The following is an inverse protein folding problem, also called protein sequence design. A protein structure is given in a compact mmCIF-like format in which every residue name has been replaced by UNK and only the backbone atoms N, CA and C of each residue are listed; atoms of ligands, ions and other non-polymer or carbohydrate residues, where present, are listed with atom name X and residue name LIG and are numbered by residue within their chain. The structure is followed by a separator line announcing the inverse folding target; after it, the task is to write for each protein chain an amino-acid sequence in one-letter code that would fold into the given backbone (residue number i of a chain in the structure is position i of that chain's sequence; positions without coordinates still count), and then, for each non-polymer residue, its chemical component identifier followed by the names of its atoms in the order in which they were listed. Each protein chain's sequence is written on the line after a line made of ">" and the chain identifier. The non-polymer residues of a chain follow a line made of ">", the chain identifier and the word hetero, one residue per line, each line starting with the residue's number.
data_IF_171032183986
#
_entry.id   IF_171032183986
#
_cell.length_a   1.000
_cell.length_b   1.000
_cell.length_c   1.000
_cell.angle_alpha   90.00
_cell.angle_beta   90.00
_cell.angle_gamma   90.00
#
_symmetry.space_group_name_H-M   'P 1'
#
loop_
_entity.id
_entity.type
_entity.pdbx_description
1 polymer ?
#
# COMPACT_ATOMS: atom_id res chain seq x y z
N UNK A 1 -23.17 -11.31 -2.20
CA UNK A 1 -23.42 -11.00 -3.52
C UNK A 1 -22.61 -12.05 -4.17
N UNK A 2 -23.16 -12.34 -5.41
CA UNK A 2 -22.40 -13.37 -6.60
C UNK A 2 -21.40 -12.55 -7.35
N UNK A 3 -20.45 -12.03 -6.87
CA UNK A 3 -19.18 -11.78 -7.75
C UNK A 3 -18.50 -12.73 -8.56
N UNK A 4 -18.44 -11.98 -9.78
CA UNK A 4 -17.81 -13.02 -11.02
C UNK A 4 -16.18 -13.09 -10.20
N UNK A 5 -16.15 -14.16 -10.28
CA UNK A 5 -14.65 -15.16 -9.77
C UNK A 5 -13.11 -14.57 -10.60
N UNK A 6 -13.54 -13.83 -11.73
CA UNK A 6 -12.26 -13.24 -12.35
C UNK A 6 -12.21 -11.75 -11.42
N UNK A 7 -12.64 -11.51 -11.27
CA UNK A 7 -12.89 -9.92 -10.66
C UNK A 7 -12.31 -9.92 -8.78
N UNK A 8 -13.07 -11.41 -8.29
CA UNK A 8 -12.44 -11.21 -6.47
C UNK A 8 -11.13 -12.03 -7.13
N UNK A 9 -10.16 -12.70 -7.70
CA UNK A 9 -8.80 -12.98 -8.37
C UNK A 9 -8.40 -11.96 -8.44
N UNK A 10 -8.75 -10.50 -9.13
CA UNK A 10 -8.47 -9.23 -9.43
C UNK A 10 -8.31 -8.84 -8.21
N UNK A 11 -9.16 -8.39 -7.16
CA UNK A 11 -9.15 -7.91 -6.09
C UNK A 11 -8.72 -8.67 -4.85
N UNK A 12 -8.05 -9.98 -4.86
CA UNK A 12 -7.30 -10.41 -4.22
C UNK A 12 -6.19 -10.28 -4.48
N UNK A 13 -5.30 -9.88 -5.23
CA UNK A 13 -4.29 -9.23 -5.71
C UNK A 13 -3.88 -7.42 -5.84
N UNK A 14 -2.58 -7.16 -5.40
CA UNK A 14 -2.16 -6.34 -5.42
C UNK A 14 -1.85 -5.78 -6.81
N UNK A 15 -1.79 -4.43 -7.81
CA UNK A 15 -1.72 -4.28 -8.93
C UNK A 15 -0.21 -3.66 -8.48
N UNK A 16 0.48 -3.65 -7.46
CA UNK A 16 1.82 -3.35 -7.68
C UNK A 16 2.68 -3.36 -6.20
N UNK A 17 3.82 -3.58 -5.82
CA UNK A 17 4.05 -3.75 -4.80
C UNK A 17 5.97 -3.13 -4.77
N UNK A 18 6.21 -2.02 -4.37
CA UNK A 18 7.53 -1.51 -4.42
C UNK A 18 8.46 -1.72 -3.12
N UNK A 19 9.41 -2.39 -2.97
CA UNK A 19 10.19 -2.23 -2.20
C UNK A 19 11.66 -1.67 -2.00
N UNK A 20 12.19 -0.51 -1.31
CA UNK A 20 13.14 0.10 -1.19
C UNK A 20 14.15 0.11 -0.30
N UNK A 21 15.37 -0.10 -0.41
CA UNK A 21 16.59 0.36 0.54
C UNK A 21 17.14 1.07 0.17
N UNK A 22 17.66 2.37 1.07
CA UNK A 22 17.91 3.78 1.26
C UNK A 22 19.01 3.96 2.21
N UNK A 23 19.80 4.70 2.26
CA UNK A 23 20.64 4.98 2.88
C UNK A 23 20.32 6.01 3.61
N UNK A 24 20.75 6.07 5.18
CA UNK A 24 20.58 7.58 5.39
C UNK A 24 21.75 8.48 6.02
N UNK A 25 22.03 9.09 5.99
CA UNK A 25 22.95 9.81 7.10
C UNK A 25 22.96 9.86 8.13
N UNK A 26 23.01 9.81 9.43
CA UNK A 26 22.71 10.09 10.65
C UNK A 26 23.66 11.79 10.99
N UNK A 27 23.14 12.00 12.35
CA UNK A 27 23.82 13.32 12.69
C UNK A 27 24.85 12.70 13.38
N UNK A 28 25.30 11.75 13.48
CA UNK A 28 26.79 11.30 14.30
C UNK A 28 27.57 11.10 13.28
N UNK A 29 27.26 10.99 11.63
CA UNK A 29 28.01 10.85 10.30
C UNK A 29 27.84 9.15 10.00
N UNK A 30 26.97 8.49 11.16
CA UNK A 30 27.53 7.14 10.44
C UNK A 30 26.14 6.87 9.42
N UNK A 31 26.08 6.06 8.54
CA UNK A 31 25.20 5.29 7.92
C UNK A 31 24.26 4.12 8.05
N UNK A 32 23.13 4.83 8.25
CA UNK A 32 21.90 3.53 8.31
C UNK A 32 20.70 3.04 7.01
N UNK A 33 20.95 1.76 7.13
CA UNK A 33 19.51 1.65 5.78
C UNK A 33 18.70 1.50 5.91
N UNK A 34 17.21 1.86 5.45
CA UNK A 34 16.11 2.08 5.69
C UNK A 34 15.46 1.09 4.73
N UNK A 35 14.57 0.36 5.42
CA UNK A 35 13.66 -0.24 4.32
C UNK A 35 12.38 0.01 4.05
N UNK A 36 11.62 0.87 3.05
CA UNK A 36 10.27 1.31 2.37
C UNK A 36 9.52 0.40 1.92
N UNK A 37 8.30 0.65 2.07
CA UNK A 37 7.41 -0.13 1.30
C UNK A 37 6.03 0.46 0.43
N UNK A 38 5.79 0.24 -0.02
CA UNK A 38 4.85 0.99 -1.05
C UNK A 38 4.20 0.11 -2.20
N UNK A 39 2.58 0.03 -1.64
CA UNK A 39 1.72 -0.88 -2.11
C UNK A 39 0.66 -0.78 -2.18
N UNK A 40 0.45 -1.06 -3.85
CA UNK A 40 -0.52 -0.08 -4.53
C UNK A 40 -1.74 -1.17 -5.10
N UNK A 41 -2.94 -1.36 -4.13
CA UNK A 41 -3.90 -2.43 -4.37
C UNK A 41 -4.37 -2.41 -5.52
N UNK A 42 -5.50 -1.47 -5.95
CA UNK A 42 -6.46 -1.07 -6.96
C UNK A 42 -6.72 0.46 -7.21
N UNK A 43 -6.84 0.62 -8.59
CA UNK A 43 -7.20 2.08 -9.20
C UNK A 43 -8.24 2.31 -10.09
N UNK A 44 -9.24 1.10 -10.07
CA UNK A 44 -10.46 1.31 -10.92
C UNK A 44 -11.15 2.73 -10.65
N UNK A 45 -11.10 3.16 -9.70
CA UNK A 45 -12.11 3.99 -9.26
C UNK A 45 -11.07 5.52 -9.54
N UNK A 46 -10.06 5.47 -9.71
CA UNK A 46 -8.87 6.64 -9.53
C UNK A 46 -7.43 6.26 -9.18
N UNK A 47 -6.93 7.32 -8.41
CA UNK A 47 -5.58 7.53 -8.30
C UNK A 47 -5.37 6.97 -7.12
N UNK A 48 -4.44 5.82 -6.72
CA UNK A 48 -3.80 5.49 -5.34
C UNK A 48 -3.79 6.29 -4.25
N UNK A 49 -4.78 5.98 -3.36
CA UNK A 49 -4.47 6.91 -2.02
C UNK A 49 -4.87 5.68 -0.75
N UNK A 50 -3.73 6.63 -0.05
CA UNK A 50 -2.61 6.06 1.12
C UNK A 50 -1.77 6.27 1.94
N UNK A 51 -1.93 6.54 3.39
CA UNK A 51 -0.85 7.08 3.94
C UNK A 51 0.24 6.46 4.05
N UNK A 52 1.39 6.87 4.92
CA UNK A 52 2.78 6.33 5.17
C UNK A 52 2.68 5.86 6.49
N UNK A 53 3.46 5.17 7.24
CA UNK A 53 3.72 4.63 9.08
C UNK A 53 4.62 4.48 8.73
N UNK A 54 5.61 4.84 9.56
CA UNK A 54 6.54 5.40 10.26
C UNK A 54 6.81 4.78 11.91
N UNK A 55 6.96 3.52 11.83
CA UNK A 55 7.00 2.42 12.75
C UNK A 55 8.14 1.48 12.77
N UNK A 56 8.75 1.01 13.52
CA UNK A 56 9.91 0.04 13.84
C UNK A 56 9.19 -1.37 13.65
N UNK A 57 8.37 -1.64 13.42
CA UNK A 57 7.85 -3.06 13.11
C UNK A 57 6.64 -3.19 11.86
N UNK A 58 7.48 -2.05 11.08
CA UNK A 58 6.00 -2.13 10.13
C UNK A 58 6.31 -3.82 9.01
N UNK A 59 5.85 -4.41 8.37
CA UNK A 59 6.21 -5.83 7.19
C UNK A 59 5.43 -5.14 6.25
N UNK A 60 5.94 -5.77 5.40
CA UNK A 60 5.15 -5.71 3.94
C UNK A 60 3.85 -6.47 3.54
N UNK A 61 3.59 -7.62 4.62
CA UNK A 61 2.35 -7.80 4.94
C UNK A 61 1.00 -6.81 5.68
N UNK A 62 1.59 -6.60 6.33
CA UNK A 62 0.76 -5.24 7.40
C UNK A 62 0.18 -3.81 5.90
N UNK A 63 1.51 -3.62 5.15
CA UNK A 63 0.92 -2.49 4.20
C UNK A 63 -0.03 -3.10 3.02
N UNK A 64 0.22 -4.26 2.53
CA UNK A 64 -0.58 -5.19 1.59
C UNK A 64 -2.14 -5.38 2.24
N UNK A 65 -2.24 -5.81 3.59
CA UNK A 65 -3.47 -5.47 4.10
C UNK A 65 -3.92 -4.49 3.84
N UNK A 66 -3.02 -2.85 4.66
CA UNK A 66 -3.56 -1.72 4.95
C UNK A 66 -4.12 -0.89 3.77
N UNK A 67 -3.46 -1.31 2.68
CA UNK A 67 -3.37 -1.09 0.86
C UNK A 67 -4.84 -1.61 0.79
N UNK A 68 -5.51 -2.64 0.92
CA UNK A 68 -6.44 -3.21 0.88
C UNK A 68 -7.95 -2.54 1.38
N UNK A 69 -7.87 -2.25 2.35
CA UNK A 69 -8.78 -1.83 3.38
C UNK A 69 -8.80 0.04 2.94
N UNK A 70 -7.93 0.57 2.60
CA UNK A 70 -7.75 1.72 1.46
C UNK A 70 -8.77 1.75 0.38
N UNK A 71 -8.53 0.80 -0.17
CA UNK A 71 -9.54 0.44 -1.68
C UNK A 71 -11.01 0.21 -0.64
N UNK A 72 -11.40 -0.60 -0.17
CA UNK A 72 -12.93 -0.78 0.30
C UNK A 72 -13.34 0.52 0.92
N UNK A 73 -12.46 1.60 1.65
CA UNK A 73 -12.57 2.85 2.23
C UNK A 73 -13.33 4.18 1.28
N UNK A 74 -12.12 4.18 0.27
CA UNK A 74 -12.44 4.85 -0.67
C UNK A 74 -13.69 4.88 -1.92
N UNK A 75 -14.16 3.34 -2.34
CA UNK A 75 -15.15 3.19 -2.44
C UNK A 75 -16.23 3.37 -1.77
N UNK A 76 -16.62 3.08 -0.95
CA UNK A 76 -17.66 3.01 0.19
C UNK A 76 -17.63 4.47 0.28
N UNK A 77 -17.21 4.95 0.72
CA UNK A 77 -16.91 6.97 0.59
C UNK A 77 -17.40 7.00 -0.38
N UNK A 78 -17.36 7.07 -1.44
CA UNK A 78 -18.04 7.28 -2.83
C UNK A 78 -17.08 8.26 -3.64
N UNK A 79 -16.01 8.08 -3.00
CA UNK A 79 -14.48 9.01 -3.86
C UNK A 79 -13.67 8.33 -4.80
N UNK A 80 -13.29 9.65 -5.72
CA UNK A 80 -12.42 8.62 -6.68
C UNK A 80 -11.55 8.13 -6.77
N UNK A 81 -11.15 7.48 -5.88
CA UNK A 81 -9.71 7.25 -5.50
C UNK A 81 -9.41 5.45 -5.37
N UNK A 82 -8.50 5.11 -5.41
CA UNK A 82 -7.94 3.94 -5.32
C UNK A 82 -7.01 3.60 -4.15
N UNK A 83 -6.78 2.21 -3.97
CA UNK A 83 -6.03 1.98 -2.32
C UNK A 83 -4.86 2.03 -2.55
N UNK A 84 -3.96 2.65 -1.79
CA UNK A 84 -2.21 2.53 -1.64
C UNK A 84 -1.82 2.08 0.33
N UNK A 85 -0.82 1.97 0.26
CA UNK A 85 -0.16 2.59 1.62
C UNK A 85 1.51 2.15 1.30
N UNK A 86 1.78 2.85 2.54
CA UNK A 86 3.50 2.58 3.02
C UNK A 86 3.57 2.95 4.02
#
# INVERSE_FOLDING_TARGET
>A
MQLDANIRRILAQTVNETVVHFPVKMDDGRIEMFTGYRVQHNNVLGPFKGGLRFHPSVQIEEVRALAAWMTWKTAIAGIPFGGAKG
#
